data_IF_406601211085
#
_entry.id   IF_406601211085
#
_cell.length_a   1.000
_cell.length_b   1.000
_cell.length_c   1.000
_cell.angle_alpha   90.00
_cell.angle_beta   90.00
_cell.angle_gamma   90.00
#
_symmetry.space_group_name_H-M   'P 1'
#
loop_
_entity.id
_entity.type
_entity.pdbx_description
1 polymer ?
#
# COMPACT_ATOMS: atom_id res chain seq x y z
N UNK A 1 18.59 -37.76 25.45
CA UNK A 1 18.54 -37.29 24.35
C UNK A 1 19.02 -38.68 23.46
N UNK A 2 18.24 -39.25 22.66
CA UNK A 2 18.49 -40.53 21.78
C UNK A 2 19.94 -39.80 21.01
N UNK A 3 20.99 -41.17 21.48
CA UNK A 3 22.14 -40.48 20.48
C UNK A 3 22.23 -40.55 19.01
N UNK A 4 20.82 -41.18 18.26
CA UNK A 4 20.55 -41.69 17.08
C UNK A 4 19.90 -39.75 16.87
N UNK A 5 19.11 -39.08 17.62
CA UNK A 5 18.54 -37.97 17.59
C UNK A 5 19.60 -36.93 17.09
N UNK A 6 20.67 -36.84 17.91
CA UNK A 6 21.93 -35.94 18.12
C UNK A 6 22.54 -36.47 16.45
N UNK A 7 22.95 -37.75 16.32
CA UNK A 7 23.82 -37.52 14.84
C UNK A 7 22.94 -37.47 14.03
N UNK A 8 21.90 -37.15 13.79
CA UNK A 8 20.56 -36.62 12.84
C UNK A 8 20.82 -35.12 12.58
N UNK A 9 20.55 -34.83 13.95
CA UNK A 9 20.83 -32.97 13.87
C UNK A 9 21.95 -32.54 13.27
N UNK A 10 23.00 -33.42 13.41
CA UNK A 10 24.32 -32.72 13.29
C UNK A 10 25.22 -33.30 11.40
N UNK A 11 23.95 -34.26 11.23
CA UNK A 11 23.74 -34.76 9.90
C UNK A 11 23.35 -33.50 8.94
N UNK A 12 21.89 -33.21 9.39
CA UNK A 12 21.42 -32.03 8.95
C UNK A 12 21.96 -30.68 8.72
N UNK A 13 22.97 -30.20 9.62
CA UNK A 13 24.01 -29.32 9.92
C UNK A 13 25.05 -29.00 8.91
N UNK A 14 25.29 -30.30 8.51
CA UNK A 14 26.43 -30.60 7.83
C UNK A 14 26.19 -30.49 6.36
N UNK A 15 24.55 -30.98 5.91
CA UNK A 15 23.64 -30.82 4.47
C UNK A 15 23.84 -29.35 4.20
N UNK A 16 23.31 -29.15 5.56
CA UNK A 16 23.05 -27.03 5.23
C UNK A 16 24.61 -26.39 4.66
N UNK A 17 25.42 -27.08 6.06
CA UNK A 17 26.95 -26.71 5.20
C UNK A 17 27.67 -26.76 3.35
N UNK A 18 27.54 -28.15 3.27
CA UNK A 18 27.59 -28.47 2.09
C UNK A 18 26.20 -27.62 0.71
N UNK A 19 25.23 -27.29 1.24
CA UNK A 19 24.71 -26.83 -0.17
C UNK A 19 24.61 -25.19 0.09
N UNK A 20 25.31 -24.54 1.03
CA UNK A 20 26.00 -23.32 0.78
C UNK A 20 26.92 -22.96 -0.31
N UNK A 21 27.68 -24.37 -0.84
CA UNK A 21 28.63 -24.24 -1.44
C UNK A 21 27.83 -24.72 -2.97
N UNK A 22 28.72 -23.16 -4.09
CA UNK A 22 27.72 -23.54 -5.34
C UNK A 22 28.87 -24.59 -6.05
N UNK A 23 29.66 -25.43 -6.20
CA UNK A 23 30.13 -26.61 -6.42
C UNK A 23 29.37 -27.89 -5.98
N UNK A 24 28.42 -27.57 -4.74
CA UNK A 24 27.62 -28.78 -4.31
C UNK A 24 26.37 -28.76 -4.92
N UNK A 25 26.14 -28.18 -5.89
CA UNK A 25 24.73 -27.85 -6.35
C UNK A 25 24.08 -29.71 -6.71
N UNK A 26 25.08 -30.57 -7.61
CA UNK A 26 24.52 -31.43 -7.65
C UNK A 26 24.31 -32.32 -6.80
N UNK A 27 24.55 -32.25 -5.66
CA UNK A 27 24.46 -33.14 -4.30
C UNK A 27 22.76 -33.03 -3.84
N UNK A 28 22.78 -31.59 -3.64
CA UNK A 28 20.97 -31.30 -3.51
C UNK A 28 20.32 -31.47 -4.48
N UNK A 29 20.52 -31.58 -5.87
CA UNK A 29 19.78 -32.09 -6.87
C UNK A 29 19.80 -33.70 -6.33
N UNK A 30 20.80 -34.22 -6.59
CA UNK A 30 20.49 -35.50 -5.95
C UNK A 30 19.71 -35.65 -4.43
N UNK A 31 19.61 -35.33 -3.87
CA UNK A 31 18.80 -35.36 -2.56
C UNK A 31 17.18 -35.49 -2.79
N UNK A 32 16.74 -34.14 -3.93
CA UNK A 32 15.51 -33.41 -4.20
C UNK A 32 15.28 -34.83 -5.10
N UNK A 33 15.92 -35.74 -6.20
CA UNK A 33 15.40 -36.42 -6.53
C UNK A 33 15.29 -37.62 -6.41
N UNK A 34 16.44 -38.04 -4.79
CA UNK A 34 16.21 -39.71 -4.30
C UNK A 34 14.68 -39.23 -3.06
N UNK A 35 14.45 -38.21 -2.83
CA UNK A 35 13.25 -38.06 -1.59
C UNK A 35 12.25 -37.96 -2.45
N UNK A 36 11.41 -37.69 -3.64
CA UNK A 36 10.89 -37.25 -4.78
C UNK A 36 10.23 -35.56 -4.49
N UNK A 37 11.34 -34.92 -3.80
CA UNK A 37 10.78 -33.19 -3.49
C UNK A 37 10.47 -32.76 -4.73
N UNK A 38 10.91 -32.76 -6.02
CA UNK A 38 10.72 -32.64 -7.11
C UNK A 38 9.60 -32.85 -7.91
N UNK A 39 8.78 -33.95 -7.16
CA UNK A 39 7.63 -34.62 -8.39
C UNK A 39 6.51 -33.69 -7.08
N UNK A 40 6.28 -33.70 -5.90
CA UNK A 40 5.83 -32.98 -5.15
C UNK A 40 5.93 -31.40 -5.57
N UNK A 41 6.40 -30.85 -5.25
CA UNK A 41 6.61 -29.52 -5.52
C UNK A 41 6.18 -29.29 -7.65
N UNK A 42 6.26 -30.40 -8.38
CA UNK A 42 5.70 -30.36 -9.42
C UNK A 42 4.54 -30.76 -9.50
N UNK A 43 3.70 -31.33 -8.71
CA UNK A 43 2.61 -31.92 -8.93
C UNK A 43 1.83 -30.82 -7.69
N UNK A 44 2.05 -29.92 -6.78
CA UNK A 44 1.10 -28.76 -6.34
C UNK A 44 1.37 -27.99 -7.86
N UNK A 45 2.52 -27.44 -8.00
CA UNK A 45 2.52 -26.26 -9.20
C UNK A 45 1.21 -26.92 -10.31
N UNK A 46 1.36 -27.93 -10.91
CA UNK A 46 0.32 -28.60 -11.60
C UNK A 46 -1.02 -28.71 -11.17
N UNK A 47 -1.09 -28.98 -9.58
CA UNK A 47 -2.88 -28.76 -9.42
C UNK A 47 -3.01 -27.70 -9.28
N UNK A 48 -1.92 -26.50 -8.87
CA UNK A 48 -2.27 -24.51 -9.10
C UNK A 48 -2.80 -24.49 -10.29
N UNK A 49 -2.24 -24.91 -11.01
CA UNK A 49 -2.65 -24.38 -12.33
C UNK A 49 -3.79 -24.70 -13.01
N UNK A 50 -4.10 -26.02 -12.54
CA UNK A 50 -5.36 -27.00 -13.27
C UNK A 50 -6.35 -25.92 -12.51
N UNK A 51 -6.17 -25.68 -10.55
CA UNK A 51 -7.37 -25.00 -9.93
C UNK A 51 -7.60 -23.74 -10.79
N UNK A 52 -6.21 -22.72 -11.36
CA UNK A 52 -6.73 -21.37 -11.61
C UNK A 52 -7.00 -21.53 -13.23
N UNK A 53 -6.80 -22.71 -14.21
CA UNK A 53 -7.49 -23.09 -15.56
C UNK A 53 -8.79 -23.20 -15.31
N UNK A 54 -9.77 -23.75 -13.97
CA UNK A 54 -11.03 -24.45 -14.10
C UNK A 54 -11.45 -23.06 -13.49
N UNK A 55 -10.90 -22.09 -12.71
CA UNK A 55 -11.34 -20.95 -12.16
C UNK A 55 -11.19 -19.42 -12.91
N UNK A 56 -11.02 -20.10 -14.12
CA UNK A 56 -9.96 -19.06 -15.31
C UNK A 56 -9.44 -17.98 -14.89
N UNK A 57 -8.31 -18.18 -14.03
CA UNK A 57 -7.69 -17.73 -13.33
C UNK A 57 -6.45 -16.80 -14.38
N UNK A 58 -6.27 -16.32 -15.36
CA UNK A 58 -5.47 -15.83 -16.10
C UNK A 58 -4.25 -15.03 -15.93
N UNK A 59 -4.65 -14.33 -14.87
CA UNK A 59 -3.98 -12.90 -14.76
C UNK A 59 -2.78 -13.41 -13.34
N UNK A 60 -1.72 -12.89 -13.29
CA UNK A 60 -0.95 -12.58 -12.24
C UNK A 60 -1.09 -11.42 -11.55
N UNK A 61 -1.40 -10.77 -10.23
CA UNK A 61 -1.62 -9.78 -9.57
C UNK A 61 -0.73 -8.69 -9.87
N UNK A 62 -1.48 -7.78 -10.69
CA UNK A 62 -0.56 -6.73 -10.68
C UNK A 62 0.22 -5.94 -9.89
N UNK A 63 -0.62 -5.56 -8.79
CA UNK A 63 -0.20 -4.89 -7.68
C UNK A 63 -0.14 -5.48 -6.21
N UNK A 64 0.81 -5.25 -5.60
CA UNK A 64 1.14 -5.87 -4.27
C UNK A 64 0.65 -4.88 -3.02
N UNK A 65 0.12 -5.42 -2.20
CA UNK A 65 -1.02 -4.79 -0.88
C UNK A 65 -0.29 -5.44 0.36
N UNK A 66 1.22 -5.67 0.67
CA UNK A 66 1.65 -6.00 2.23
C UNK A 66 1.61 -4.89 3.03
N UNK A 67 1.60 -3.53 2.34
CA UNK A 67 1.17 -2.64 3.87
C UNK A 67 0.38 -2.86 4.31
N UNK A 68 -1.17 -3.20 4.33
CA UNK A 68 -2.31 -3.69 4.19
C UNK A 68 -2.64 -4.37 5.58
N UNK A 69 -2.65 -4.11 6.73
CA UNK A 69 -2.59 -5.05 7.72
C UNK A 69 -3.88 -5.65 8.15
N UNK A 70 -4.74 -5.19 7.78
CA UNK A 70 -6.31 -5.67 7.80
C UNK A 70 -6.44 -7.15 6.87
N UNK A 71 -6.24 -8.39 7.16
CA UNK A 71 -5.73 -9.66 6.26
C UNK A 71 -7.18 -9.62 5.82
N UNK A 72 -8.20 -9.54 5.71
CA UNK A 72 -9.58 -9.62 4.95
C UNK A 72 -9.92 -8.80 3.64
N UNK A 73 -8.88 -7.65 3.78
CA UNK A 73 -9.13 -6.49 3.28
C UNK A 73 -8.17 -6.78 2.16
N UNK A 74 -6.89 -7.00 2.72
CA UNK A 74 -6.05 -7.19 1.59
C UNK A 74 -6.05 -8.23 0.85
N UNK A 75 -6.98 -9.48 1.25
CA UNK A 75 -7.52 -10.77 0.33
C UNK A 75 -8.28 -9.80 -0.79
N UNK A 76 -8.97 -9.21 -0.34
CA UNK A 76 -10.29 -8.66 -1.00
C UNK A 76 -9.77 -7.76 -2.27
N UNK A 77 -8.58 -7.33 -1.85
CA UNK A 77 -7.40 -6.13 -2.69
C UNK A 77 -7.16 -7.38 -3.55
N UNK A 78 -6.15 -8.37 -3.86
CA UNK A 78 -5.43 -9.49 -4.06
C UNK A 78 -6.98 -10.11 -5.39
N UNK A 79 -7.42 -10.29 -4.63
CA UNK A 79 -9.17 -10.50 -5.43
C UNK A 79 -9.30 -9.57 -6.41
N UNK A 80 -9.50 -8.73 -6.15
CA UNK A 80 -10.11 -7.55 -7.36
C UNK A 80 -8.78 -7.52 -8.11
N UNK A 81 -7.80 -7.77 -7.78
CA UNK A 81 -6.47 -6.98 -8.71
C UNK A 81 -6.49 -7.87 -9.68
N UNK A 82 -7.09 -9.46 -9.29
CA UNK A 82 -7.20 -10.65 -10.12
C UNK A 82 -7.82 -10.44 -11.09
N UNK A 83 -9.51 -10.20 -10.63
CA UNK A 83 -10.74 -10.10 -11.58
C UNK A 83 -10.13 -8.91 -12.40
N UNK A 84 -9.60 -7.90 -12.19
CA UNK A 84 -8.64 -6.70 -12.87
C UNK A 84 -7.95 -7.30 -13.85
N UNK A 85 -7.00 -7.89 -13.59
CA UNK A 85 -5.98 -8.36 -14.36
C UNK A 85 -6.80 -9.70 -15.96
N UNK A 86 -7.76 -10.59 -14.80
CA UNK A 86 -8.57 -11.28 -16.31
C UNK A 86 -8.98 -10.38 -17.07
N UNK A 87 -9.86 -9.51 -16.48
CA UNK A 87 -10.70 -9.37 -17.76
C UNK A 87 -9.64 -8.21 -18.64
N UNK A 88 -8.53 -8.32 -18.47
CA UNK A 88 -7.24 -7.80 -19.49
C UNK A 88 -7.21 -9.18 -20.66
N UNK A 89 -7.22 -10.11 -19.77
CA UNK A 89 -7.00 -11.45 -20.59
C UNK A 89 -7.51 -12.16 -21.09
N UNK A 90 -8.74 -12.06 -21.19
CA UNK A 90 -10.32 -12.61 -21.50
C UNK A 90 -10.10 -12.75 -22.93
N UNK A 91 -9.72 -13.78 -23.62
CA UNK A 91 -9.79 -13.84 -24.91
C UNK A 91 -10.94 -14.11 -25.44
N UNK A 92 -11.96 -14.50 -24.89
CA UNK A 92 -13.40 -15.14 -24.93
C UNK A 92 -13.68 -14.09 -25.45
N UNK A 93 -14.17 -12.73 -24.73
CA UNK A 93 -14.75 -11.43 -25.26
C UNK A 93 -14.00 -10.69 -26.17
N UNK A 94 -15.18 -11.21 -27.25
CA UNK A 94 -14.19 -10.27 -27.95
C UNK A 94 -14.03 -9.06 -28.59
N UNK A 95 -15.62 -8.11 -27.95
CA UNK A 95 -14.93 -6.56 -27.54
C UNK A 95 -13.61 -6.27 -26.81
N UNK A 96 -12.69 -5.44 -27.26
CA UNK A 96 -11.48 -4.88 -26.21
C UNK A 96 -12.29 -4.17 -25.75
N UNK A 97 -13.57 -2.88 -25.86
CA UNK A 97 -13.85 -2.29 -24.98
C UNK A 97 -14.82 -2.48 -23.99
N UNK A 98 -15.34 -3.68 -24.07
CA UNK A 98 -15.67 -4.54 -23.00
C UNK A 98 -14.86 -5.10 -22.23
N UNK A 99 -13.76 -5.54 -22.22
CA UNK A 99 -12.90 -6.11 -21.54
C UNK A 99 -12.46 -5.03 -20.81
N UNK A 100 -11.98 -3.48 -21.66
CA UNK A 100 -11.37 -2.54 -20.89
C UNK A 100 -12.38 -2.00 -19.76
N UNK A 101 -13.57 -1.99 -20.38
CA UNK A 101 -14.23 -1.49 -19.12
C UNK A 101 -14.66 -2.35 -17.96
N UNK A 102 -14.79 -3.73 -18.40
CA UNK A 102 -14.57 -4.68 -16.81
C UNK A 102 -13.51 -4.58 -16.14
N UNK A 103 -12.50 -4.27 -16.92
CA UNK A 103 -10.98 -4.03 -16.35
C UNK A 103 -11.16 -2.77 -15.27
N UNK A 104 -11.88 -1.80 -15.72
CA UNK A 104 -12.35 -0.32 -15.01
C UNK A 104 -12.88 -0.41 -14.10
N UNK A 105 -14.51 -1.09 -14.10
CA UNK A 105 -14.80 -1.40 -12.80
C UNK A 105 -14.14 -2.25 -11.84
N UNK A 106 -13.22 -3.08 -12.03
CA UNK A 106 -12.04 -4.15 -11.10
C UNK A 106 -11.28 -2.75 -10.65
N UNK A 107 -10.63 -2.38 -11.53
CA UNK A 107 -9.91 -1.26 -10.95
C UNK A 107 -10.28 -0.29 -9.98
N UNK A 108 -11.59 0.02 -9.73
CA UNK A 108 -12.40 0.94 -9.04
C UNK A 108 -12.63 0.26 -7.47
N UNK A 109 -12.91 -1.06 -7.67
CA UNK A 109 -13.41 -1.77 -6.20
C UNK A 109 -11.76 -1.35 -5.72
N UNK A 110 -11.18 -1.62 -6.21
CA UNK A 110 -9.54 -1.19 -5.41
C UNK A 110 -8.92 0.23 -5.13
N UNK A 111 -9.35 1.13 -5.65
CA UNK A 111 -9.29 1.98 -5.61
C UNK A 111 -10.22 2.68 -4.11
N UNK A 112 -11.56 2.36 -4.90
CA UNK A 112 -12.29 2.45 -3.55
C UNK A 112 -12.28 1.98 -2.18
N UNK A 113 -11.40 0.78 -2.17
CA UNK A 113 -11.07 0.52 -0.90
C UNK A 113 -9.78 0.51 -0.58
N UNK A 114 -9.34 0.90 -1.29
CA UNK A 114 -7.57 1.66 -0.52
C UNK A 114 -8.14 2.86 0.01
N UNK A 115 -8.81 3.66 -0.65
CA UNK A 115 -8.73 5.05 -0.08
C UNK A 115 -9.76 5.05 1.47
N UNK A 116 -10.86 4.45 1.51
CA UNK A 116 -11.34 3.79 2.58
C UNK A 116 -10.22 3.13 3.52
N UNK A 117 -9.48 2.36 3.21
CA UNK A 117 -8.30 1.90 4.60
C UNK A 117 -7.55 3.23 4.73
N UNK A 118 -6.42 4.21 3.87
CA UNK A 118 -6.16 5.24 4.21
C UNK A 118 -6.89 6.24 4.92
N UNK A 119 -8.18 6.81 4.85
CA UNK A 119 -8.80 7.26 5.70
C UNK A 119 -9.23 6.86 7.45
N UNK A 120 -9.52 5.13 6.88
CA UNK A 120 -9.84 4.72 8.87
C UNK A 120 -8.10 4.94 9.34
N UNK A 121 -7.38 4.55 8.59
CA UNK A 121 -6.05 4.44 9.42
C UNK A 121 -5.30 6.13 9.81
N UNK A 122 -5.61 6.71 9.29
CA UNK A 122 -5.24 8.17 8.81
C UNK A 122 -5.98 9.30 9.84
N UNK A 123 -7.40 8.75 10.26
CA UNK A 123 -8.54 9.16 10.81
C UNK A 123 -8.77 8.19 11.96
N UNK A 124 -8.24 7.74 13.07
CA UNK A 124 -9.25 6.66 14.08
C UNK A 124 -10.12 7.41 14.44
N UNK A 125 -10.31 8.30 14.61
CA UNK A 125 -11.60 9.50 15.49
C UNK A 125 -12.10 9.94 14.26
N UNK A 126 -13.77 9.59 13.83
CA UNK A 126 -14.04 9.68 12.98
C UNK A 126 -14.57 11.83 12.60
N UNK A 127 -14.35 11.94 14.01
CA UNK A 127 -14.28 13.85 14.02
C UNK A 127 -13.47 14.35 13.27
N UNK A 128 -12.38 13.96 13.54
CA UNK A 128 -11.13 14.44 12.89
C UNK A 128 -11.17 14.19 11.41
N UNK A 129 -11.65 13.29 10.97
CA UNK A 129 -11.73 13.21 9.28
C UNK A 129 -12.78 13.71 8.61
N UNK A 130 -13.69 14.14 9.37
CA UNK A 130 -15.03 15.14 9.23
C UNK A 130 -14.77 16.33 9.36
N UNK A 131 -13.77 16.84 10.47
CA UNK A 131 -13.24 18.36 10.06
C UNK A 131 -12.15 18.39 8.95
N UNK A 132 -11.36 17.22 8.97
CA UNK A 132 -10.41 17.72 7.58
C UNK A 132 -11.10 17.45 6.24
N UNK A 133 -12.21 16.89 5.97
CA UNK A 133 -13.23 17.14 4.96
C UNK A 133 -14.20 18.36 4.75
N UNK A 134 -14.64 19.17 5.71
CA UNK A 134 -14.45 20.24 5.81
C UNK A 134 -13.64 21.33 5.60
N UNK A 135 -12.48 21.26 6.01
CA UNK A 135 -11.38 22.49 5.41
C UNK A 135 -10.64 22.32 4.21
N UNK A 136 -11.29 21.24 3.55
CA UNK A 136 -10.26 20.96 1.96
C UNK A 136 -10.89 21.95 1.35
N UNK A 137 -9.67 23.02 0.30
CA UNK A 137 -10.18 23.75 -0.48
C UNK A 137 -11.08 23.55 -1.58
N UNK A 138 -12.25 24.18 -1.88
CA UNK A 138 -13.08 24.05 -2.93
C UNK A 138 -14.16 23.00 -2.71
N UNK A 139 -14.27 21.77 -0.92
CA UNK A 139 -15.20 21.10 -0.98
C UNK A 139 -16.29 21.72 -0.90
N UNK A 140 -17.10 20.53 -1.14
CA UNK A 140 -18.78 21.42 -0.76
C UNK A 140 -19.12 20.42 0.37
N UNK A 141 -18.31 19.34 0.54
CA UNK A 141 -18.64 18.71 2.22
C UNK A 141 -19.20 19.36 3.34
N UNK A 142 -20.34 19.01 3.82
CA UNK A 142 -20.73 19.48 5.08
C UNK A 142 -21.69 18.16 5.72
N UNK A 143 -21.33 18.00 7.23
CA UNK A 143 -21.97 17.20 7.87
C UNK A 143 -23.50 17.42 7.66
N UNK A 144 -23.69 16.10 7.63
CA UNK A 144 -25.45 16.12 7.79
C UNK A 144 -26.01 15.94 9.08
N UNK A 145 -26.56 17.31 9.87
CA UNK A 145 -27.30 17.63 10.98
C UNK A 145 -28.27 15.82 11.41
N UNK A 146 -29.03 15.34 10.52
CA UNK A 146 -29.65 14.80 10.81
C UNK A 146 -29.50 13.10 10.40
N UNK A 147 -28.65 12.87 9.99
CA UNK A 147 -27.68 11.59 9.64
C UNK A 147 -26.02 11.95 9.71
N UNK A 148 -25.83 11.75 11.51
CA UNK A 148 -24.40 11.97 11.22
C UNK A 148 -23.76 11.28 10.72
N UNK A 149 -22.71 11.16 10.06
CA UNK A 149 -21.48 9.81 9.67
C UNK A 149 -20.62 9.57 11.10
N UNK A 150 -20.81 7.84 11.02
CA UNK A 150 -20.22 7.15 12.06
C UNK A 150 -19.06 6.57 12.05
N UNK A 151 -18.35 6.47 10.42
CA UNK A 151 -17.58 5.78 10.18
C UNK A 151 -17.44 6.49 9.33
N UNK A 152 -15.88 5.98 8.12
CA UNK A 152 -15.38 6.04 7.13
C UNK A 152 -16.35 5.51 5.85
N UNK A 153 -16.79 4.58 6.02
CA UNK A 153 -17.87 3.79 5.24
C UNK A 153 -19.17 5.17 4.41
N UNK A 154 -19.69 5.66 6.11
CA UNK A 154 -20.66 6.81 6.11
C UNK A 154 -20.11 7.60 4.70
N UNK A 155 -19.12 8.17 4.35
CA UNK A 155 -18.85 9.20 3.56
C UNK A 155 -18.68 9.13 2.46
N UNK A 156 -19.53 9.80 1.27
CA UNK A 156 -19.83 9.12 -0.19
C UNK A 156 -18.12 8.63 -0.39
N UNK A 157 -18.01 8.12 -1.69
CA UNK A 157 -16.43 8.04 -1.68
C UNK A 157 -16.03 9.26 -2.82
N UNK A 158 -16.70 9.65 -3.83
CA UNK A 158 -16.55 11.12 -4.63
C UNK A 158 -15.81 12.13 -3.40
N UNK A 159 -16.09 12.60 -2.17
CA UNK A 159 -15.63 13.10 -1.13
C UNK A 159 -14.38 13.12 -0.87
N UNK A 160 -14.35 11.52 -1.08
CA UNK A 160 -13.06 11.29 -0.04
C UNK A 160 -11.70 10.51 -1.26
N UNK A 161 -12.23 10.78 -2.29
CA UNK A 161 -11.51 10.88 -3.57
C UNK A 161 -11.27 12.43 -4.46
N UNK A 162 -11.78 13.59 -3.89
CA UNK A 162 -11.78 14.62 -4.15
C UNK A 162 -10.40 15.33 -3.05
N UNK A 163 -11.31 15.22 -1.66
CA UNK A 163 -10.17 15.12 -0.87
C UNK A 163 -8.55 14.53 -0.71
N UNK A 164 -8.40 13.51 -1.36
CA UNK A 164 -7.58 12.54 -1.44
C UNK A 164 -6.59 13.44 -2.38
N UNK A 165 -7.09 13.56 -4.03
CA UNK A 165 -6.68 14.65 -4.77
C UNK A 165 -6.15 15.68 -4.31
N UNK A 166 -6.81 16.75 -3.61
CA UNK A 166 -6.21 17.53 -3.13
C UNK A 166 -5.18 17.35 -2.24
N UNK A 167 -5.07 16.99 -1.22
CA UNK A 167 -3.91 16.34 -0.33
C UNK A 167 -2.68 16.26 -1.03
N UNK A 168 -3.00 15.76 -2.21
CA UNK A 168 -1.47 15.08 -2.70
C UNK A 168 -1.38 15.71 -4.24
N UNK A 169 -2.68 16.94 -4.73
CA UNK A 169 -2.30 17.14 -6.16
C UNK A 169 -0.46 17.33 -6.60
N UNK A 170 0.24 17.69 -5.99
CA UNK A 170 1.88 17.62 -6.70
C UNK A 170 2.83 16.57 -6.06
N UNK A 171 2.23 15.87 -5.60
CA UNK A 171 3.04 14.21 -5.47
C UNK A 171 2.77 12.93 -6.52
N UNK A 172 1.52 13.04 -6.61
CA UNK A 172 1.00 12.39 -7.41
C UNK A 172 0.56 12.92 -9.14
N UNK A 173 0.95 12.17 -10.16
CA UNK A 173 0.48 12.28 -11.49
C UNK A 173 -1.06 12.30 -11.16
N UNK A 174 -1.88 12.45 -10.20
CA UNK A 174 -3.19 12.25 -9.63
C UNK A 174 -4.52 12.76 -10.58
N UNK A 175 -4.71 11.99 -12.04
CA UNK A 175 -5.79 12.39 -12.71
C UNK A 175 -7.16 12.49 -11.62
N UNK A 176 -7.30 13.31 -11.28
CA UNK A 176 -8.66 13.25 -10.15
C UNK A 176 -9.88 12.97 -11.51
N UNK A 177 -9.43 13.43 -12.70
CA UNK A 177 -10.78 13.23 -13.89
C UNK A 177 -10.94 11.96 -13.87
N UNK A 178 -9.64 11.29 -14.12
CA UNK A 178 -9.13 9.46 -14.54
C UNK A 178 -10.36 8.75 -13.43
N UNK A 179 -9.83 9.17 -12.28
CA UNK A 179 -10.48 8.62 -10.53
C UNK A 179 -11.87 9.07 -10.52
N UNK A 180 -12.35 9.99 -11.26
CA UNK A 180 -13.90 10.82 -11.30
C UNK A 180 -14.70 9.91 -12.25
N UNK A 181 -13.70 9.81 -13.46
CA UNK A 181 -14.26 8.52 -14.34
C UNK A 181 -14.51 7.41 -14.37
N UNK A 182 -13.71 6.53 -13.46
CA UNK A 182 -13.91 5.64 -13.14
C UNK A 182 -14.78 4.96 -11.95
N UNK A 183 -14.84 5.65 -11.19
CA UNK A 183 -16.03 6.28 -10.40
C UNK A 183 -17.70 6.09 -11.04
N UNK A 184 -17.74 6.38 -12.29
CA UNK A 184 -18.75 7.10 -13.36
C UNK A 184 -19.12 5.87 -13.74
N UNK A 185 -17.86 4.97 -14.52
CA UNK A 185 -17.89 3.81 -15.07
C UNK A 185 -18.33 2.57 -14.12
N UNK A 186 -17.56 2.48 -12.68
CA UNK A 186 -18.40 2.08 -12.41
C UNK A 186 -19.86 1.69 -12.07
N UNK A 187 -20.29 2.73 -11.47
CA UNK A 187 -21.45 2.99 -11.17
C UNK A 187 -22.56 2.91 -12.47
N UNK A 188 -22.09 3.02 -13.18
CA UNK A 188 -22.76 2.22 -14.96
C UNK A 188 -22.97 0.85 -14.66
N UNK A 189 -21.48 0.13 -14.48
CA UNK A 189 -21.43 -1.02 -14.37
C UNK A 189 -22.77 -1.72 -13.47
N UNK A 190 -22.58 -0.92 -12.70
CA UNK A 190 -23.57 -1.75 -11.65
C UNK A 190 -24.61 -1.13 -11.97
N UNK A 191 -25.36 -0.63 -12.67
CA UNK A 191 -26.77 -0.12 -13.06
C UNK A 191 -27.11 -1.20 -14.03
N UNK A 192 -25.91 -2.05 -14.40
CA UNK A 192 -25.89 -2.97 -16.05
C UNK A 192 -26.62 -2.62 -17.09
N UNK A 193 -26.43 -0.95 -17.32
CA UNK A 193 -26.98 -0.05 -18.57
C UNK A 193 -25.99 -1.15 -19.43
N UNK A 194 -26.51 -1.46 -20.89
CA UNK A 194 -26.11 -1.56 -21.99
C UNK A 194 -25.11 -0.55 -22.92
N UNK A 195 -23.82 -0.24 -22.18
CA UNK A 195 -23.33 1.09 -22.02
C UNK A 195 -22.59 1.28 -23.56
N UNK A 196 -22.25 -0.12 -24.13
CA UNK A 196 -21.98 -0.38 -25.43
C UNK A 196 -22.98 -0.41 -26.92
N UNK A 197 -24.00 0.02 -26.49
CA UNK A 197 -24.64 0.50 -28.06
C UNK A 197 -23.69 1.48 -28.65
N UNK A 198 -23.20 1.46 -29.32
CA UNK A 198 -22.48 2.39 -30.36
C UNK A 198 -23.64 3.04 -30.69
N UNK A 199 -23.34 4.54 -30.15
CA UNK A 199 -24.19 5.47 -31.13
C UNK A 199 -24.95 5.89 -30.12
N UNK A 200 -24.99 6.68 -29.28
CA UNK A 200 -26.31 8.06 -28.74
C UNK A 200 -26.14 8.71 -27.45
N UNK A 201 -26.06 8.11 -26.30
CA UNK A 201 -26.04 7.47 -25.29
C UNK A 201 -24.82 8.06 -24.05
N UNK A 202 -24.07 7.29 -24.90
CA UNK A 202 -22.10 7.27 -23.54
C UNK A 202 -22.21 8.96 -23.06
N UNK A 203 -21.94 8.99 -21.76
CA UNK A 203 -21.25 10.53 -21.31
C UNK A 203 -20.31 10.35 -21.78
N UNK A 204 -19.89 11.79 -22.47
CA UNK A 204 -19.21 12.42 -23.57
C UNK A 204 -17.47 11.84 -22.89
N UNK A 205 -17.83 12.27 -21.49
CA UNK A 205 -16.52 11.84 -20.73
C UNK A 205 -15.77 10.68 -20.61
N UNK A 206 -16.93 9.74 -20.54
CA UNK A 206 -16.50 8.27 -20.76
C UNK A 206 -15.80 7.58 -21.95
N UNK A 207 -16.23 8.16 -23.04
CA UNK A 207 -16.20 8.50 -23.91
C UNK A 207 -14.51 8.78 -24.41
N UNK A 208 -14.19 9.51 -23.76
CA UNK A 208 -13.28 10.70 -24.13
C UNK A 208 -12.23 10.14 -23.61
N UNK A 209 -12.13 9.56 -22.25
CA UNK A 209 -11.85 8.43 -21.57
C UNK A 209 -11.40 7.02 -22.02
N UNK A 210 -12.14 6.45 -22.32
CA UNK A 210 -11.68 5.43 -23.34
C UNK A 210 -11.02 5.59 -24.61
N UNK A 211 -10.80 6.36 -25.19
CA UNK A 211 -9.82 7.07 -26.08
C UNK A 211 -8.57 7.67 -25.87
N UNK A 212 -8.48 7.71 -24.84
CA UNK A 212 -6.98 8.37 -24.12
C UNK A 212 -6.82 7.35 -23.26
N UNK A 213 -7.44 6.44 -22.60
CA UNK A 213 -7.02 5.71 -21.38
C UNK A 213 -6.73 4.25 -22.27
N UNK A 214 -5.60 3.46 -21.37
CA UNK A 214 -5.68 1.78 -21.64
C UNK A 214 -5.28 1.41 -20.42
N UNK A 215 -5.45 0.19 -20.73
CA UNK A 215 -4.81 -1.07 -19.34
C UNK A 215 -3.37 -0.70 -18.64
N UNK A 216 -2.73 -0.22 -19.57
CA UNK A 216 -1.56 -0.21 -18.84
C UNK A 216 -1.66 1.30 -18.29
N UNK A 217 -2.04 2.38 -18.58
CA UNK A 217 -2.19 3.40 -17.91
C UNK A 217 -2.96 3.32 -16.73
N UNK A 218 -4.31 2.35 -16.17
CA UNK A 218 -5.04 2.08 -15.65
C UNK A 218 -4.23 1.46 -14.43
N UNK A 219 -3.07 0.76 -14.88
CA UNK A 219 -2.08 -0.24 -13.61
C UNK A 219 -1.40 0.81 -13.57
N UNK A 220 -0.86 1.54 -13.93
CA UNK A 220 0.19 2.74 -13.80
C UNK A 220 -0.68 3.69 -12.36
N UNK A 221 -1.83 4.08 -12.61
CA UNK A 221 -2.30 4.99 -11.90
C UNK A 221 -2.63 4.11 -10.56
N UNK A 222 -3.39 2.53 -10.45
CA UNK A 222 -3.12 2.09 -9.73
C UNK A 222 -1.97 1.67 -8.76
N UNK A 223 -0.86 1.39 -8.91
CA UNK A 223 0.19 1.30 -8.65
C UNK A 223 0.70 2.59 -7.93
N UNK A 224 0.59 3.60 -8.19
CA UNK A 224 0.97 4.87 -7.92
C UNK A 224 -0.04 5.64 -6.66
N UNK A 225 -1.19 4.97 -6.92
CA UNK A 225 -1.95 5.15 -5.67
C UNK A 225 -1.61 4.19 -4.41
N UNK A 226 -1.48 2.96 -4.68
CA UNK A 226 -1.41 2.14 -3.44
C UNK A 226 0.67 2.34 -2.99
N UNK A 227 1.73 2.73 -3.89
CA UNK A 227 2.78 3.10 -3.23
C UNK A 227 2.89 4.51 -2.56
N UNK A 228 1.85 5.70 -2.77
CA UNK A 228 1.67 6.90 -2.39
C UNK A 228 0.68 6.50 -0.84
N UNK A 229 -0.45 5.39 -0.77
CA UNK A 229 -0.99 5.20 0.50
C UNK A 229 -0.04 4.61 1.35
N UNK A 230 0.86 3.74 0.93
CA UNK A 230 2.08 3.33 1.65
C UNK A 230 2.63 3.69 2.21
N UNK A 231 3.44 4.86 1.40
CA UNK A 231 4.54 6.17 1.72
C UNK A 231 3.87 6.67 2.99
N UNK A 232 2.55 7.49 3.00
CA UNK A 232 1.78 8.24 3.88
C UNK A 232 1.45 7.69 5.28
N UNK A 233 0.94 5.89 5.15
CA UNK A 233 0.84 5.48 6.08
C UNK A 233 2.15 5.07 6.93
N UNK A 234 3.23 4.72 5.92
CA UNK A 234 4.58 4.41 6.66
C UNK A 234 5.16 5.68 7.84
N UNK A 235 4.95 6.85 6.88
CA UNK A 235 5.09 7.91 8.36
C UNK A 235 4.38 7.96 9.05
N UNK A 236 3.11 7.73 9.11
CA UNK A 236 2.36 7.07 10.34
C UNK A 236 3.32 6.70 11.46
N UNK A 237 4.27 5.45 11.21
CA UNK A 237 5.01 4.71 11.64
C UNK A 237 6.30 5.59 13.13
N UNK A 238 6.19 6.57 12.51
CA UNK A 238 7.04 7.78 13.15
C UNK A 238 6.72 8.26 13.81
N UNK A 239 7.34 7.77 15.15
CA UNK A 239 6.61 8.69 16.68
C UNK A 239 7.46 9.28 16.39
N UNK A 240 6.93 10.81 16.66
CA UNK A 240 7.13 12.55 17.32
C UNK A 240 7.24 11.74 19.02
N UNK A 241 8.21 11.86 19.60
CA UNK A 241 8.84 12.18 20.98
C UNK A 241 9.29 13.60 21.08
N UNK A 242 9.39 13.92 22.51
CA UNK A 242 9.56 15.13 22.82
C UNK A 242 11.12 14.56 23.45
N UNK A 243 12.07 14.94 22.54
CA UNK A 243 13.65 14.80 22.96
C UNK A 243 14.28 16.13 23.93
N UNK A 244 15.08 15.89 24.73
CA UNK A 244 15.75 16.46 25.50
C UNK A 244 17.44 16.45 25.24
N UNK A 245 17.87 17.92 24.58
CA UNK A 245 19.48 17.84 24.72
C UNK A 245 19.80 17.69 25.42
N UNK A 246 20.52 16.24 26.06
CA UNK A 246 21.31 15.58 26.68
C UNK A 246 22.98 16.16 27.31
N UNK A 247 23.86 16.30 26.07
CA UNK A 247 24.98 16.61 25.86
C UNK A 247 25.74 17.02 24.53
N UNK A 248 26.49 18.17 24.87
CA UNK A 248 27.31 18.68 23.56
C UNK A 248 28.14 19.04 23.31
N UNK A 249 29.22 18.29 22.29
CA UNK A 249 30.82 18.04 22.04
C UNK A 249 30.93 19.29 21.42
N UNK A 250 32.19 19.31 20.85
CA UNK A 250 32.97 20.19 19.99
C UNK A 250 32.36 19.61 18.54
N UNK A 251 32.39 17.96 18.94
CA UNK A 251 31.77 17.37 17.47
C UNK A 251 30.80 16.38 17.43
N UNK A 252 30.17 16.11 18.16
CA UNK A 252 29.19 15.81 18.13
C UNK A 252 28.07 15.66 19.34
N UNK A 253 26.52 15.35 19.23
CA UNK A 253 26.07 16.25 20.36
C UNK A 253 24.81 14.76 20.66
N UNK A 254 23.87 14.53 21.56
CA UNK A 254 23.06 13.69 22.01
C UNK A 254 21.80 14.25 22.71
N UNK A 255 20.77 13.52 22.10
CA UNK A 255 19.42 13.97 22.66
C UNK A 255 18.92 12.72 23.27
N UNK A 256 18.46 13.01 24.62
CA UNK A 256 17.59 11.91 25.17
C UNK A 256 15.96 12.22 25.24
N UNK A 257 15.93 10.57 24.84
CA UNK A 257 14.58 10.40 24.56
C UNK A 257 13.92 10.27 25.50
N UNK A 258 12.33 10.16 25.84
CA UNK A 258 11.19 10.33 26.74
C UNK A 258 11.53 8.53 27.52
N UNK A 259 11.71 7.80 26.71
CA UNK A 259 12.40 6.36 27.22
C UNK A 259 13.59 6.23 27.69
N UNK A 260 13.90 7.40 28.23
CA UNK A 260 15.54 7.17 28.84
C UNK A 260 16.80 6.90 27.73
N UNK A 261 16.17 6.44 26.99
CA UNK A 261 17.27 6.13 25.82
C UNK A 261 18.24 7.52 25.03
N UNK A 262 19.22 7.33 24.85
CA UNK A 262 20.24 8.30 24.11
C UNK A 262 20.97 8.08 22.99
N UNK A 263 20.27 9.07 21.93
CA UNK A 263 20.64 9.13 20.40
C UNK A 263 21.62 9.74 20.23
N UNK A 264 22.29 10.05 18.96
CA UNK A 264 23.35 11.19 18.41
C UNK A 264 22.52 11.99 17.40
N UNK A 265 22.91 13.30 17.79
CA UNK A 265 22.37 13.88 16.53
C UNK A 265 22.94 14.28 15.19
N UNK A 266 21.74 13.81 14.50
CA UNK A 266 22.73 13.22 12.77
C UNK A 266 23.63 14.87 12.11
N UNK A 267 24.49 14.60 11.78
CA UNK A 267 25.12 15.65 11.47
C UNK A 267 24.78 17.10 10.55
N UNK A 268 23.95 17.13 9.52
CA UNK A 268 22.83 17.50 9.22
C UNK A 268 21.81 18.77 10.05
N UNK A 269 21.46 18.12 11.54
CA UNK A 269 20.97 19.13 12.22
C UNK A 269 22.43 19.56 13.48
N UNK A 270 23.24 18.67 13.57
CA UNK A 270 23.75 19.37 14.49
C UNK A 270 24.26 20.67 14.58
N UNK A 271 24.44 21.93 13.54
CA UNK A 271 24.88 22.76 13.29
C UNK A 271 23.92 23.93 14.16
N UNK A 272 22.71 23.48 13.87
CA UNK A 272 21.42 24.30 14.17
C UNK A 272 21.44 24.17 15.88
N UNK A 273 21.45 22.61 16.46
CA UNK A 273 21.17 22.20 17.78
C UNK A 273 22.51 22.47 18.75
N UNK A 274 23.80 22.55 18.12
CA UNK A 274 24.98 23.53 18.88
C UNK A 274 24.51 24.69 19.20
N UNK A 275 23.75 25.58 18.78
CA UNK A 275 23.50 27.09 19.44
C UNK A 275 22.36 26.81 20.50
N UNK A 276 21.83 25.56 20.70
CA UNK A 276 20.94 25.37 21.61
C UNK A 276 20.99 25.56 22.87
N UNK A 277 20.66 25.07 24.31
CA UNK A 277 21.35 25.05 25.63
C UNK A 277 21.10 23.37 26.14
N UNK A 278 21.63 22.90 26.72
CA UNK A 278 21.76 21.78 27.34
C UNK A 278 20.33 21.74 27.77
N UNK A 279 19.24 20.78 27.82
CA UNK A 279 17.78 20.84 28.20
C UNK A 279 16.81 21.53 27.99
N UNK A 280 16.97 22.10 26.57
CA UNK A 280 15.98 21.94 25.32
C UNK A 280 15.65 20.86 25.18
N UNK A 281 13.78 20.94 25.00
CA UNK A 281 13.28 20.55 24.47
C UNK A 281 13.12 20.05 23.01
N UNK A 282 13.07 19.11 22.16
CA UNK A 282 13.21 19.23 20.60
C UNK A 282 12.03 18.32 19.91
N UNK A 283 11.34 18.22 19.56
CA UNK A 283 10.10 17.45 19.01
C UNK A 283 11.30 16.66 18.03
N UNK A 284 11.47 15.59 17.90
CA UNK A 284 12.05 14.65 16.75
C UNK A 284 10.74 13.90 16.38
N UNK A 285 11.12 13.46 15.45
CA UNK A 285 10.38 12.45 14.51
C UNK A 285 11.95 11.40 14.28
N UNK A 286 11.36 10.11 14.72
CA UNK A 286 12.07 8.59 14.56
C UNK A 286 11.64 7.92 13.76
N UNK A 287 12.42 6.86 13.03
CA UNK A 287 11.94 5.82 12.88
C UNK A 287 12.93 4.38 13.52
N UNK A 288 12.09 3.40 13.50
CA UNK A 288 12.91 2.32 13.65
C UNK A 288 12.91 1.13 13.03
N UNK A 289 14.35 1.12 12.55
CA UNK A 289 14.87 0.29 11.41
C UNK A 289 15.54 -0.54 12.23
N UNK A 290 15.15 -1.88 12.10
CA UNK A 290 15.55 -3.27 12.45
C UNK A 290 16.07 -3.37 14.26
N UNK A 291 15.60 -2.53 14.69
CA UNK A 291 15.78 -1.77 16.13
C UNK A 291 16.34 -1.13 16.90
N UNK A 292 17.12 -0.28 15.42
CA UNK A 292 18.11 1.14 15.63
C UNK A 292 17.01 2.15 15.59
N UNK A 293 17.09 2.81 16.49
CA UNK A 293 16.52 4.04 16.23
C UNK A 293 17.30 5.26 15.28
N UNK A 294 16.50 5.49 14.54
CA UNK A 294 17.51 6.94 13.95
C UNK A 294 16.47 8.54 13.99
N UNK A 295 17.57 9.42 13.86
CA UNK A 295 16.09 10.26 13.95
C UNK A 295 15.88 10.79 12.16
N UNK A 296 14.90 10.78 11.88
CA UNK A 296 14.58 11.85 10.67
C UNK A 296 14.36 13.59 10.32
N UNK A 297 13.74 13.54 11.25
CA UNK A 297 13.50 15.22 11.64
C UNK A 297 13.63 15.84 12.54
N UNK A 298 13.97 17.22 12.97
CA UNK A 298 14.42 17.81 14.43
C UNK A 298 13.63 19.03 14.10
N UNK A 299 12.41 19.08 15.31
CA UNK A 299 12.23 20.83 14.96
C UNK A 299 12.07 21.32 16.40
N UNK A 300 12.16 22.32 16.30
CA UNK A 300 12.86 23.30 17.71
C UNK A 300 11.58 23.86 18.01
N UNK A 301 10.56 24.41 17.28
CA UNK A 301 9.06 24.82 17.82
C UNK A 301 7.99 23.99 18.35
N UNK A 302 7.75 24.00 19.76
CA UNK A 302 6.91 23.95 20.40
C UNK A 302 5.48 25.11 19.45
N UNK A 303 4.94 25.06 18.57
CA UNK A 303 3.80 25.48 17.90
C UNK A 303 2.62 25.06 19.03
N UNK A 304 2.82 26.67 19.85
CA UNK A 304 1.00 26.67 20.73
C UNK A 304 0.51 27.27 19.35
N UNK A 305 -0.14 26.51 18.74
CA UNK A 305 -1.58 26.57 18.60
C UNK A 305 -1.83 25.60 17.24
#
# INVERSE_FOLDING_TARGET
>A
MNEKRQNLVKLLGFIDELSKDHENKWFADQLKSKYNLSKIESKAEQNIQEIRDALQIKGSPSVKYEFVTHNRLRDQLIIDNLRMENAALDLKEKDELERFFNFCVNAFFQIENLINYYYHIKYPNINDLLIHLEQIPGTVFRRNSKRPEKSVADIVIATKIYSFGVSFKDSLNFNSYTLTTLNKIRNEGLHRCKVIERNSSLDLNIFKFFQKEDFSSIRTLLKNLVNKIEEELQIKNNEFELATISSMFPSSGFLRLGNGKTVEIPSKYFSECKKLAVGTKLRVELKVDNGKINIISISTNESTD
#
